data_IF_085570646399
#
_entry.id   IF_085570646399
#
_cell.length_a   1.000
_cell.length_b   1.000
_cell.length_c   1.000
_cell.angle_alpha   90.00
_cell.angle_beta   90.00
_cell.angle_gamma   90.00
#
_symmetry.space_group_name_H-M   'P 1'
#
loop_
_entity.id
_entity.type
_entity.pdbx_description
1 polymer ?
#
# COMPACT_ATOMS: atom_id res chain seq x y z
N UNK A 1 -14.94 17.92 19.33
CA UNK A 1 -13.22 18.03 18.77
C UNK A 1 -12.95 17.62 17.65
N UNK A 2 -12.45 18.70 16.65
CA UNK A 2 -12.03 18.89 15.57
C UNK A 2 -10.57 17.95 14.85
N UNK A 3 -10.11 16.62 14.92
CA UNK A 3 -9.10 16.51 15.66
C UNK A 3 -9.05 15.33 14.02
N UNK A 4 -10.27 15.28 13.87
CA UNK A 4 -9.88 13.99 12.15
C UNK A 4 -8.85 14.42 11.12
N UNK A 5 -8.25 15.58 11.34
CA UNK A 5 -7.22 16.03 10.20
C UNK A 5 -6.00 15.69 10.22
N UNK A 6 -5.78 14.91 11.55
CA UNK A 6 -4.18 14.59 11.30
C UNK A 6 -3.93 12.79 11.16
N UNK A 7 -5.30 11.83 10.97
CA UNK A 7 -5.50 10.63 11.15
C UNK A 7 -4.56 10.17 10.09
N UNK A 8 -4.57 9.95 8.90
CA UNK A 8 -3.43 10.07 7.99
C UNK A 8 -2.10 10.26 7.75
N UNK A 9 -1.94 11.51 8.82
CA UNK A 9 -0.32 11.71 9.11
C UNK A 9 0.21 11.33 10.29
N UNK A 10 -1.15 10.35 10.84
CA UNK A 10 -0.21 9.76 12.10
C UNK A 10 -0.19 8.64 11.50
N UNK A 11 -0.86 8.05 10.35
CA UNK A 11 -0.47 6.63 9.89
C UNK A 11 0.65 6.39 9.44
N UNK A 12 1.04 7.59 8.31
CA UNK A 12 2.20 7.95 8.00
C UNK A 12 3.52 8.07 8.83
N UNK A 13 3.46 8.63 9.98
CA UNK A 13 4.18 8.81 10.83
C UNK A 13 4.70 6.74 11.87
N UNK A 14 3.26 6.46 12.29
CA UNK A 14 3.62 5.35 12.52
C UNK A 14 4.52 4.46 11.18
N UNK A 15 4.06 4.26 10.20
CA UNK A 15 4.64 3.77 9.05
C UNK A 15 5.85 3.83 8.52
N UNK A 16 6.33 5.36 8.85
CA UNK A 16 7.61 5.76 8.72
C UNK A 16 8.56 5.12 10.37
N UNK A 17 7.94 4.94 11.54
CA UNK A 17 8.68 4.68 12.31
C UNK A 17 8.98 3.11 12.57
N UNK A 18 7.74 2.44 12.23
CA UNK A 18 7.96 1.06 11.78
C UNK A 18 8.92 0.58 11.02
N UNK A 19 9.16 1.74 9.75
CA UNK A 19 10.48 1.66 8.78
C UNK A 19 11.54 1.57 9.22
N UNK A 20 11.83 2.56 10.00
CA UNK A 20 13.16 2.88 11.00
C UNK A 20 13.83 1.78 11.25
N UNK A 21 12.66 0.99 12.45
CA UNK A 21 12.44 -0.13 13.38
C UNK A 21 13.04 -1.26 12.61
N UNK A 22 11.88 -1.61 11.33
CA UNK A 22 12.81 -2.44 10.49
C UNK A 22 14.05 -2.54 9.73
N UNK A 23 14.46 -0.78 9.67
CA UNK A 23 15.88 -1.14 8.81
C UNK A 23 17.07 -1.32 9.94
N UNK A 24 16.95 -0.91 11.28
CA UNK A 24 17.24 -1.24 12.21
C UNK A 24 17.60 -2.83 12.22
N UNK A 25 16.36 -3.67 12.35
CA UNK A 25 16.45 -4.77 12.56
C UNK A 25 17.06 -5.59 11.39
N UNK A 26 16.92 -4.99 10.17
CA UNK A 26 17.62 -5.66 9.02
C UNK A 26 19.30 -5.40 8.98
N UNK A 27 19.76 -4.56 9.48
CA UNK A 27 21.23 -3.64 9.41
C UNK A 27 22.00 -4.50 10.96
N UNK A 28 21.18 -4.75 11.53
CA UNK A 28 21.91 -4.89 13.14
C UNK A 28 21.66 -5.96 13.65
N UNK A 29 20.66 -6.99 13.52
CA UNK A 29 19.93 -8.31 14.21
C UNK A 29 20.29 -9.04 13.12
N UNK A 30 21.09 -9.41 12.32
CA UNK A 30 21.36 -10.73 11.03
C UNK A 30 22.65 -11.38 11.65
N UNK A 31 21.88 -12.90 11.75
CA UNK A 31 23.18 -14.09 12.02
C UNK A 31 24.08 -14.36 10.68
N UNK A 32 24.79 -14.88 11.10
CA UNK A 32 25.78 -15.22 10.45
C UNK A 32 25.31 -16.04 8.95
N UNK A 33 24.22 -16.40 8.83
CA UNK A 33 23.62 -16.69 7.70
C UNK A 33 22.59 -15.73 6.90
N UNK A 34 22.74 -14.73 7.59
CA UNK A 34 22.01 -13.49 6.97
C UNK A 34 20.46 -13.13 7.40
N UNK A 35 19.94 -14.17 8.61
CA UNK A 35 18.86 -14.60 8.46
C UNK A 35 18.56 -13.37 9.62
N UNK A 36 17.28 -13.14 9.99
CA UNK A 36 16.69 -12.14 11.10
C UNK A 36 16.76 -12.84 12.74
N UNK A 37 17.44 -12.14 13.65
CA UNK A 37 17.35 -12.82 14.82
C UNK A 37 16.02 -13.12 14.98
N UNK A 38 15.70 -14.00 16.28
CA UNK A 38 14.59 -13.93 16.15
C UNK A 38 13.74 -13.50 17.88
N UNK A 39 12.75 -13.00 18.23
CA UNK A 39 12.61 -12.60 19.77
C UNK A 39 13.38 -11.63 19.85
N UNK A 40 14.29 -10.98 19.57
CA UNK A 40 14.39 -9.52 19.89
C UNK A 40 13.52 -8.75 20.24
N UNK A 41 13.59 -7.49 20.88
CA UNK A 41 12.97 -6.44 21.74
C UNK A 41 12.44 -5.81 20.09
N UNK A 42 13.41 -5.52 19.68
CA UNK A 42 12.93 -4.53 18.45
C UNK A 42 11.91 -5.36 17.89
N UNK A 43 12.24 -6.91 16.92
CA UNK A 43 11.08 -7.70 16.80
C UNK A 43 9.61 -7.23 17.34
N UNK A 44 9.64 -7.74 18.31
CA UNK A 44 8.78 -7.44 19.41
C UNK A 44 8.04 -6.30 19.40
N UNK A 45 8.62 -4.95 19.53
CA UNK A 45 7.81 -3.83 19.37
C UNK A 45 7.33 -3.14 17.88
N UNK A 46 8.16 -3.86 16.87
CA UNK A 46 7.35 -3.77 15.29
C UNK A 46 5.92 -4.76 15.44
N UNK A 47 5.55 -5.71 15.87
CA UNK A 47 4.83 -5.92 16.10
C UNK A 47 3.52 -5.46 16.72
N UNK A 48 4.12 -5.19 18.09
CA UNK A 48 2.97 -3.95 19.18
C UNK A 48 2.84 -3.10 18.29
N UNK A 49 3.47 -2.55 17.79
CA UNK A 49 3.39 -1.16 16.77
C UNK A 49 2.45 -1.37 15.94
N UNK A 50 2.53 -2.13 15.06
CA UNK A 50 1.87 -2.71 13.58
C UNK A 50 0.27 -3.26 14.76
N UNK A 51 0.15 -3.71 15.65
CA UNK A 51 -1.07 -3.99 16.37
C UNK A 51 -1.48 -2.79 16.89
N UNK A 52 -1.31 -2.19 17.76
CA UNK A 52 -1.23 -0.71 18.31
C UNK A 52 -2.05 0.51 17.13
N UNK A 53 -1.17 0.14 16.03
CA UNK A 53 -1.55 1.32 14.46
C UNK A 53 -2.79 0.79 14.29
N UNK A 54 -3.02 -0.99 13.75
CA UNK A 54 -4.59 -1.44 13.35
C UNK A 54 -5.52 -0.96 14.78
N UNK A 55 -5.33 -0.96 15.59
CA UNK A 55 -6.48 -0.84 16.67
C UNK A 55 -7.16 0.75 16.48
N UNK A 56 -6.16 1.76 16.35
CA UNK A 56 -5.94 3.14 16.46
C UNK A 56 -6.78 3.50 15.06
N UNK A 57 -6.11 3.09 14.18
CA UNK A 57 -6.91 2.82 12.53
C UNK A 57 -8.59 2.23 12.53
N UNK A 58 -8.41 1.42 13.18
CA UNK A 58 -10.23 1.04 13.45
C UNK A 58 -10.77 2.12 13.83
N UNK A 59 -10.66 2.70 15.21
CA UNK A 59 -11.07 3.13 16.08
C UNK A 59 -11.56 5.12 15.24
N UNK A 60 -10.34 5.20 14.38
CA UNK A 60 -10.44 6.66 13.49
C UNK A 60 -11.14 6.40 12.29
N UNK A 61 -11.69 5.38 11.47
CA UNK A 61 -12.08 5.25 10.82
C UNK A 61 -13.80 5.01 10.96
N UNK A 62 -13.85 4.56 12.07
CA UNK A 62 -15.28 4.25 12.73
C UNK A 62 -15.55 5.94 12.83
N UNK A 63 -14.94 6.58 13.66
CA UNK A 63 -15.13 8.28 13.71
C UNK A 63 -15.54 9.11 12.62
N UNK A 64 -14.51 8.71 11.73
CA UNK A 64 -14.56 9.77 10.39
C UNK A 64 -13.96 10.97 10.44
N UNK A 65 -13.61 11.72 9.62
CA UNK A 65 -13.25 12.98 8.84
C UNK A 65 -13.88 13.31 7.89
N UNK A 66 -13.53 14.61 7.57
CA UNK A 66 -14.20 15.35 6.17
C UNK A 66 -13.11 15.03 5.25
N UNK A 67 -13.38 14.87 4.16
CA UNK A 67 -12.43 14.74 3.00
C UNK A 67 -11.69 15.57 2.49
N UNK A 68 -10.52 14.92 1.89
CA UNK A 68 -9.83 16.36 1.72
C UNK A 68 -10.06 17.29 0.48
N UNK A 69 -9.04 18.04 0.64
CA UNK A 69 -8.93 18.97 -1.20
C UNK A 69 -8.68 18.18 -2.49
N UNK A 70 -9.47 18.22 -2.93
CA UNK A 70 -9.71 17.64 -4.36
C UNK A 70 -8.48 17.43 -5.39
N UNK A 71 -7.33 18.35 -4.92
CA UNK A 71 -6.34 18.01 -5.52
C UNK A 71 -5.70 17.20 -5.39
N UNK A 72 -5.19 17.43 -3.69
CA UNK A 72 -4.23 16.81 -3.18
C UNK A 72 -4.58 15.27 -3.40
N UNK A 73 -6.16 14.62 -3.68
CA UNK A 73 -6.28 13.48 -4.01
C UNK A 73 -5.98 13.08 -5.14
N UNK A 74 -6.66 14.16 -6.32
CA UNK A 74 -5.83 13.66 -7.74
C UNK A 74 -3.93 13.70 -8.11
N UNK A 75 -3.13 14.45 -6.97
CA UNK A 75 -2.22 14.40 -7.03
C UNK A 75 -1.40 13.31 -6.57
N UNK A 76 -2.16 12.48 -5.61
CA UNK A 76 -1.76 11.46 -4.95
C UNK A 76 -2.35 9.78 -6.09
N UNK A 77 -3.33 10.27 -6.86
CA UNK A 77 -3.48 9.15 -7.57
C UNK A 77 -2.87 9.17 -8.80
N UNK A 78 -2.21 10.95 -9.67
CA UNK A 78 -1.35 10.37 -10.55
C UNK A 78 -0.04 9.67 -9.79
N UNK A 79 0.42 9.51 -8.72
CA UNK A 79 1.40 9.18 -8.02
C UNK A 79 1.29 8.46 -7.98
N UNK A 80 0.40 7.66 -7.58
CA UNK A 80 0.21 6.51 -7.21
C UNK A 80 0.08 5.24 -8.39
N UNK A 81 -0.06 6.23 -9.66
CA UNK A 81 -0.45 5.60 -10.94
C UNK A 81 1.02 5.70 -11.58
N UNK A 82 1.71 6.65 -10.98
CA UNK A 82 2.73 6.61 -11.93
C UNK A 82 3.92 5.12 -10.92
N UNK A 83 4.45 5.04 -9.85
CA UNK A 83 4.54 4.49 -8.95
C UNK A 83 4.22 2.66 -9.38
N UNK A 84 3.14 2.34 -9.76
CA UNK A 84 2.62 0.71 -10.20
C UNK A 84 3.24 1.21 -12.05
N UNK A 85 3.26 2.07 -13.01
CA UNK A 85 3.78 2.06 -14.27
C UNK A 85 5.07 1.96 -14.12
N UNK A 86 6.00 2.33 -13.48
CA UNK A 86 7.54 2.48 -13.27
C UNK A 86 8.04 1.08 -12.82
N UNK A 87 6.85 0.39 -11.98
CA UNK A 87 7.53 -0.62 -11.12
C UNK A 87 7.27 -2.27 -12.46
N UNK A 88 6.38 -1.50 -13.34
CA UNK A 88 5.82 -2.60 -14.38
C UNK A 88 6.71 -2.66 -15.47
N UNK A 89 7.24 -0.90 -15.65
CA UNK A 89 8.21 -0.84 -16.46
C UNK A 89 9.71 -1.47 -16.42
N UNK A 90 10.52 -1.48 -14.91
CA UNK A 90 11.55 -1.70 -14.90
C UNK A 90 11.80 -2.91 -14.04
N UNK A 91 10.59 -3.48 -14.10
CA UNK A 91 10.44 -5.16 -13.35
C UNK A 91 10.29 -5.99 -14.32
N UNK A 92 10.57 -6.94 -14.37
CA UNK A 92 10.17 -8.26 -15.41
C UNK A 92 9.47 -8.99 -15.03
N UNK A 93 8.55 -8.92 -13.92
CA UNK A 93 8.22 -9.66 -12.98
C UNK A 93 8.81 -11.01 -12.27
N UNK A 94 8.49 -11.60 -11.27
CA UNK A 94 9.38 -12.85 -10.32
C UNK A 94 8.66 -14.05 -10.94
N UNK A 95 7.42 -13.97 -11.39
CA UNK A 95 7.10 -15.84 -11.95
C UNK A 95 7.43 -15.59 -13.64
N UNK A 96 7.83 -16.93 -14.24
CA UNK A 96 8.02 -17.05 -15.46
C UNK A 96 6.85 -17.52 -16.77
N UNK A 97 6.85 -16.82 -17.82
CA UNK A 97 6.28 -17.54 -19.19
C UNK A 97 5.02 -16.15 -18.47
N UNK A 98 3.70 -16.42 -19.24
CA UNK A 98 2.82 -16.15 -19.44
C UNK A 98 2.17 -15.00 -18.30
N UNK A 99 2.61 -15.58 -17.21
CA UNK A 99 2.39 -14.71 -15.96
C UNK A 99 3.16 -13.65 -15.51
N UNK A 100 4.56 -13.61 -16.05
CA UNK A 100 4.81 -12.16 -16.09
C UNK A 100 4.62 -11.38 -17.24
N UNK A 101 4.03 -11.72 -18.34
CA UNK A 101 3.69 -11.26 -19.14
C UNK A 101 2.30 -10.29 -18.57
N UNK A 102 1.69 -11.18 -18.32
CA UNK A 102 0.06 -10.66 -17.48
C UNK A 102 0.01 -9.55 -16.85
N UNK A 103 1.58 -9.82 -15.65
CA UNK A 103 1.41 -9.07 -14.42
C UNK A 103 2.25 -7.42 -15.01
N UNK A 104 2.92 -7.64 -16.22
CA UNK A 104 3.52 -6.56 -16.66
C UNK A 104 2.24 -5.63 -17.55
N UNK A 105 1.65 -5.80 -17.99
CA UNK A 105 0.60 -5.53 -19.00
C UNK A 105 -0.65 -4.78 -18.02
N UNK A 106 -1.12 -5.92 -17.00
CA UNK A 106 -2.07 -5.32 -16.14
C UNK A 106 -1.30 -4.15 -15.16
N UNK A 107 0.13 -4.00 -14.81
CA UNK A 107 0.61 -3.09 -14.12
C UNK A 107 0.49 -1.98 -14.92
N UNK A 108 0.87 -1.76 -16.09
CA UNK A 108 1.02 -0.52 -17.17
C UNK A 108 -0.53 -0.10 -17.36
N UNK A 109 -1.67 -1.21 -17.53
CA UNK A 109 -3.00 -0.43 -17.68
C UNK A 109 -3.35 -0.18 -16.37
N UNK A 110 -2.93 -0.35 -15.31
CA UNK A 110 -3.70 -0.22 -13.52
C UNK A 110 -2.68 1.34 -13.66
N UNK A 111 -1.60 1.81 -13.60
CA UNK A 111 -1.36 2.77 -13.77
C UNK A 111 -1.24 3.92 -14.37
N UNK A 112 -2.09 3.53 -15.64
CA UNK A 112 -2.33 4.80 -16.42
C UNK A 112 -3.52 4.92 -16.21
N UNK A 113 -5.03 3.67 -16.15
CA UNK A 113 -5.93 4.01 -15.31
C UNK A 113 -6.39 4.98 -13.83
N UNK A 114 -4.95 4.88 -12.84
CA UNK A 114 -5.07 5.41 -12.14
C UNK A 114 -4.64 6.78 -12.27
N UNK A 115 -3.74 7.06 -12.85
CA UNK A 115 -3.41 8.62 -13.58
C UNK A 115 -5.02 9.23 -14.40
N UNK A 116 -5.25 8.33 -15.01
CA UNK A 116 -6.70 9.10 -16.05
C UNK A 116 -7.67 9.21 -14.41
N UNK A 117 -7.82 8.78 -13.88
CA UNK A 117 -8.64 8.65 -12.16
C UNK A 117 -8.34 9.69 -11.57
N UNK A 118 -6.99 9.92 -11.96
CA UNK A 118 -6.53 11.43 -11.11
C UNK A 118 -6.95 13.05 -11.80
N UNK A 119 -6.80 12.72 -13.47
CA UNK A 119 -6.94 13.84 -13.76
C UNK A 119 -8.70 14.00 -13.98
N UNK A 120 -9.75 12.40 -13.73
CA UNK A 120 -10.90 12.69 -13.72
C UNK A 120 -10.94 13.57 -12.61
N UNK A 121 -10.80 13.15 -11.34
CA UNK A 121 -10.92 13.89 -10.28
C UNK A 121 -10.96 15.58 -9.95
N UNK A 122 -9.84 15.76 -10.79
CA UNK A 122 -9.82 17.46 -11.20
C UNK A 122 -10.80 17.86 -12.09
N UNK A 123 -11.42 17.34 -12.88
CA UNK A 123 -12.22 17.69 -13.71
C UNK A 123 -13.48 17.91 -12.99
N UNK A 124 -14.12 16.91 -12.54
CA UNK A 124 -15.22 16.50 -11.62
C UNK A 124 -16.08 15.36 -12.40
N UNK A 125 -15.79 14.99 -13.41
CA UNK A 125 -16.84 13.73 -14.11
C UNK A 125 -16.82 12.88 -13.30
N UNK A 126 -17.63 11.87 -13.01
CA UNK A 126 -18.22 10.67 -12.80
C UNK A 126 -16.80 9.75 -13.49
N UNK A 127 -16.42 9.14 -11.91
CA UNK A 127 -15.47 8.12 -12.20
C UNK A 127 -15.99 7.37 -13.04
N UNK A 128 -15.59 6.91 -13.35
CA UNK A 128 -15.81 5.22 -14.38
C UNK A 128 -14.96 4.00 -13.06
N UNK A 129 -16.07 3.21 -13.18
CA UNK A 129 -15.85 2.11 -11.41
C UNK A 129 -14.70 1.08 -12.00
N UNK A 130 -13.84 1.21 -13.10
CA UNK A 130 -12.90 0.21 -13.80
C UNK A 130 -11.86 1.55 -13.26
N UNK A 131 -11.78 1.85 -13.31
CA UNK A 131 -10.50 2.88 -13.59
C UNK A 131 -9.82 2.37 -11.85
N UNK A 132 -10.64 2.66 -10.53
CA UNK A 132 -10.17 1.91 -9.39
C UNK A 132 -10.12 0.26 -9.19
N UNK A 133 -10.49 -0.28 -10.33
CA UNK A 133 -10.98 -1.54 -10.32
C UNK A 133 -9.52 -2.30 -10.96
N UNK A 134 -8.82 -1.84 -11.88
CA UNK A 134 -7.73 -2.15 -12.35
C UNK A 134 -6.78 -2.27 -11.35
N UNK A 135 -6.00 -1.35 -10.51
CA UNK A 135 -5.09 -1.42 -9.51
C UNK A 135 -5.25 -2.16 -8.32
N UNK A 136 -6.45 -2.52 -8.16
CA UNK A 136 -7.17 -3.88 -7.49
C UNK A 136 -6.91 -5.30 -8.35
N UNK A 137 -6.45 -5.51 -8.66
CA UNK A 137 -6.84 -6.35 -9.55
C UNK A 137 -4.60 -6.63 -10.01
N UNK A 138 -4.54 -5.75 -10.39
CA UNK A 138 -2.58 -5.17 -10.27
C UNK A 138 -2.02 -5.89 -9.58
N UNK A 139 -2.58 -5.31 -7.91
CA UNK A 139 -2.19 -5.64 -6.74
C UNK A 139 -2.40 -6.80 -6.14
N UNK A 140 -3.48 -7.57 -6.75
CA UNK A 140 -3.88 -9.08 -6.61
C UNK A 140 -2.81 -9.87 -7.09
N UNK A 141 -2.51 -9.57 -8.49
CA UNK A 141 -2.01 -10.35 -9.60
C UNK A 141 -0.13 -9.90 -8.84
N UNK A 142 0.08 -8.99 -8.05
CA UNK A 142 1.57 -8.88 -7.67
C UNK A 142 2.03 -9.88 -6.55
N UNK A 143 0.59 -9.82 -5.59
CA UNK A 143 0.52 -10.96 -4.80
C UNK A 143 0.87 -12.22 -4.89
N UNK A 144 0.26 -12.93 -5.99
CA UNK A 144 0.58 -14.02 -6.76
C UNK A 144 1.79 -14.21 -7.80
N UNK A 145 2.44 -12.96 -8.30
CA UNK A 145 3.64 -13.09 -8.46
C UNK A 145 4.45 -13.28 -7.93
N UNK A 146 5.09 -12.44 -6.68
CA UNK A 146 5.64 -12.60 -5.31
C UNK A 146 5.22 -13.74 -4.58
N UNK A 147 3.91 -14.69 -4.52
CA UNK A 147 3.95 -16.00 -3.53
C UNK A 147 4.83 -16.51 -3.77
N UNK A 148 5.20 -16.91 -4.76
CA UNK A 148 6.34 -18.11 -4.72
C UNK A 148 7.83 -17.68 -4.30
N UNK A 149 8.21 -16.36 -4.60
CA UNK A 149 9.90 -15.78 -4.08
C UNK A 149 9.40 -15.73 -2.45
N UNK A 150 8.42 -15.57 -1.99
CA UNK A 150 7.78 -15.35 -0.57
C UNK A 150 7.68 -16.69 0.42
N UNK A 151 7.24 -17.71 -0.48
CA UNK A 151 6.85 -19.25 -0.06
C UNK A 151 8.01 -19.86 0.18
N UNK A 152 9.65 -19.37 -0.98
CA UNK A 152 10.64 -19.99 -0.79
C UNK A 152 11.78 -19.35 0.27
N UNK A 153 11.20 -18.40 1.22
CA UNK A 153 12.09 -17.58 2.01
C UNK A 153 11.37 -18.21 2.68
N UNK A 154 13.09 -18.61 3.86
CA UNK A 154 12.93 -19.33 5.09
C UNK A 154 12.41 -18.39 6.15
N UNK A 155 11.80 -17.18 6.06
CA UNK A 155 11.88 -15.98 7.36
C UNK A 155 10.37 -15.11 6.90
N UNK A 156 9.16 -15.73 7.59
CA UNK A 156 7.98 -14.53 6.66
C UNK A 156 8.34 -13.14 7.11
N UNK A 157 9.16 -12.67 8.06
CA UNK A 157 9.25 -11.46 8.49
C UNK A 157 9.75 -10.53 7.07
N UNK A 158 10.29 -11.22 6.54
CA UNK A 158 11.47 -10.25 4.99
C UNK A 158 10.20 -10.31 4.33
N UNK A 159 8.86 -10.77 4.02
CA UNK A 159 8.29 -10.36 3.08
C UNK A 159 6.72 -9.75 3.84
N UNK A 160 6.26 -10.44 4.73
CA UNK A 160 5.16 -10.84 5.74
C UNK A 160 4.48 -8.72 5.06
N UNK A 161 5.51 -7.82 5.44
CA UNK A 161 5.16 -6.64 4.90
C UNK A 161 4.68 -5.39 3.66
N UNK A 162 5.77 -6.46 3.27
CA UNK A 162 5.38 -6.27 1.26
C UNK A 162 3.55 -6.81 1.24
N UNK A 163 3.76 -8.16 1.69
CA UNK A 163 2.22 -8.92 1.40
C UNK A 163 1.20 -7.95 1.85
N UNK A 164 1.59 -7.55 3.38
CA UNK A 164 0.07 -6.93 4.17
C UNK A 164 0.21 -5.34 3.27
N UNK A 165 1.02 -4.69 2.55
CA UNK A 165 0.70 -3.57 2.00
C UNK A 165 0.26 -3.88 0.89
N UNK A 166 0.66 -4.91 -0.26
CA UNK A 166 -0.10 -5.22 -1.32
C UNK A 166 -1.36 -5.24 -1.41
N UNK A 167 -2.06 -6.36 0.26
CA UNK A 167 -3.23 -7.05 0.12
C UNK A 167 -4.23 -5.17 0.66
N UNK A 168 -3.28 -4.43 1.45
CA UNK A 168 -4.40 -3.16 2.02
C UNK A 168 -4.15 -2.17 0.50
N UNK A 169 -3.68 -2.13 -0.32
CA UNK A 169 -3.62 -1.71 -1.70
C UNK A 169 -4.74 -1.74 -2.23
N UNK A 170 -4.80 -3.38 -2.46
CA UNK A 170 -5.70 -4.19 -3.22
C UNK A 170 -7.37 -3.97 -2.67
N UNK A 171 -7.44 -4.07 -1.47
CA UNK A 171 -8.48 -3.90 -0.67
C UNK A 171 -8.85 -2.28 -0.67
N UNK A 172 -7.90 -1.40 -0.87
CA UNK A 172 -8.20 0.11 -0.48
C UNK A 172 -8.70 0.39 -1.62
N UNK A 173 -8.28 0.31 -2.87
CA UNK A 173 -8.80 0.40 -4.73
C UNK A 173 -10.07 -0.65 -4.65
N UNK A 174 -10.21 -1.55 -4.07
CA UNK A 174 -11.47 -2.39 -4.15
C UNK A 174 -12.50 -1.60 -3.29
N UNK A 175 -12.11 -0.90 -2.50
CA UNK A 175 -13.56 -0.43 -1.61
C UNK A 175 -13.82 1.09 -2.68
N UNK A 176 -12.60 1.60 -3.04
CA UNK A 176 -12.78 2.56 -4.01
C UNK A 176 -13.69 2.46 -5.50
N UNK A 177 -13.52 1.47 -5.89
CA UNK A 177 -14.33 0.99 -6.89
C UNK A 177 -16.01 0.41 -6.42
N UNK A 178 -15.98 -0.27 -5.31
CA UNK A 178 -17.40 -0.20 -4.59
C UNK A 178 -17.92 0.73 -4.51
N UNK A 179 -17.52 1.70 -4.11
CA UNK A 179 -18.15 3.21 -3.72
C UNK A 179 -18.38 4.16 -5.22
N UNK A 180 -17.64 3.75 -6.15
CA UNK A 180 -18.10 4.37 -7.15
C UNK A 180 -19.47 3.67 -7.99
N UNK A 181 -20.08 2.52 -7.66
CA UNK A 181 -21.31 1.43 -8.24
C UNK A 181 -22.03 1.63 -6.72
N UNK A 182 -22.00 2.91 -5.36
CA UNK A 182 -22.76 2.84 -4.30
C UNK A 182 -23.02 2.06 -4.13
N UNK A 183 -22.11 0.94 -3.44
CA UNK A 183 -22.11 -0.60 -2.48
C UNK A 183 -21.06 -0.21 -1.24
N UNK A 184 -19.73 0.28 -1.51
CA UNK A 184 -18.56 0.79 -0.82
C UNK A 184 -18.90 1.44 0.63
N UNK A 185 -18.40 0.56 1.34
CA UNK A 185 -18.70 1.87 2.76
C UNK A 185 -17.78 2.85 3.09
N UNK A 186 -17.82 3.60 3.74
CA UNK A 186 -16.92 5.12 3.76
C UNK A 186 -15.98 4.89 5.07
N UNK A 187 -16.20 4.02 5.84
CA UNK A 187 -15.31 3.70 7.02
C UNK A 187 -14.64 2.37 6.56
N UNK A 188 -14.95 1.41 6.08
CA UNK A 188 -14.05 0.55 5.39
C UNK A 188 -12.73 1.01 4.77
N UNK A 189 -13.44 1.75 3.39
CA UNK A 189 -12.22 2.73 3.10
C UNK A 189 -11.30 3.11 3.65
N UNK A 190 -11.67 4.07 4.49
CA UNK A 190 -10.91 4.96 5.52
C UNK A 190 -9.94 4.48 5.98
N UNK A 191 -10.44 2.80 6.68
CA UNK A 191 -9.76 2.12 7.39
C UNK A 191 -8.53 1.47 6.29
N UNK A 192 -8.85 0.68 5.21
CA UNK A 192 -7.69 0.37 4.45
C UNK A 192 -7.00 1.49 3.53
N UNK A 193 -7.00 2.47 3.65
CA UNK A 193 -6.26 3.33 3.64
C UNK A 193 -5.16 3.99 4.28
N UNK A 194 -5.52 4.27 5.76
CA UNK A 194 -4.42 4.37 6.73
C UNK A 194 -3.66 2.71 6.69
N UNK A 195 -4.42 1.86 6.75
CA UNK A 195 -3.39 0.67 6.27
C UNK A 195 -2.61 0.50 5.83
N UNK A 196 -2.67 0.59 4.21
CA UNK A 196 -2.07 0.89 2.97
C UNK A 196 -1.25 1.97 3.27
N UNK A 197 -1.01 3.05 3.64
CA UNK A 197 -0.38 4.22 4.20
C UNK A 197 0.75 3.63 5.10
N UNK A 198 0.47 2.96 6.37
CA UNK A 198 1.57 2.20 7.25
C UNK A 198 1.80 0.74 6.72
N UNK A 199 1.55 0.04 6.27
CA UNK A 199 2.22 -1.07 5.63
C UNK A 199 3.43 -0.81 4.44
N UNK A 200 2.58 0.44 3.29
CA UNK A 200 3.90 0.35 2.26
C UNK A 200 5.13 1.38 2.68
N UNK A 201 4.98 2.16 3.81
CA UNK A 201 6.05 2.59 4.37
C UNK A 201 6.64 1.64 4.80
N UNK A 202 6.02 0.60 5.85
CA UNK A 202 7.01 -0.67 6.22
C UNK A 202 7.50 -1.43 5.77
N UNK A 203 7.07 -1.57 4.11
CA UNK A 203 7.96 -2.33 3.43
C UNK A 203 8.91 -1.82 2.63
N UNK A 204 9.15 -0.43 2.94
CA UNK A 204 10.02 0.18 2.04
C UNK A 204 11.83 -1.01 2.45
N UNK A 205 12.08 -0.59 3.39
CA UNK A 205 13.34 -1.64 4.04
C UNK A 205 13.25 -3.15 3.82
N UNK A 206 12.47 -3.72 3.30
CA UNK A 206 12.60 -5.07 3.08
C UNK A 206 13.06 -5.32 2.02
N UNK A 207 12.73 -4.37 0.56
CA UNK A 207 12.96 -4.80 -0.56
C UNK A 207 13.37 -3.34 -1.35
N UNK A 208 14.92 -3.49 -1.88
CA UNK A 208 15.01 -2.18 -2.37
C UNK A 208 14.34 -2.44 -3.73
N UNK A 209 14.01 -3.18 -4.84
CA UNK A 209 13.35 -2.90 -6.00
C UNK A 209 11.96 -2.39 -5.93
N UNK A 210 11.42 -2.75 -4.75
CA UNK A 210 9.62 -2.38 -4.91
C UNK A 210 9.65 -1.00 -3.89
N UNK A 211 10.29 -0.60 -3.72
CA UNK A 211 10.70 1.13 -2.82
C UNK A 211 10.11 2.36 -3.40
N UNK A 212 10.09 2.40 -4.85
CA UNK A 212 9.74 3.11 -5.51
C UNK A 212 7.99 2.98 -5.35
N UNK A 213 7.61 1.59 -5.97
CA UNK A 213 5.79 1.29 -5.82
C UNK A 213 5.31 1.88 -4.39
N UNK A 214 6.08 1.06 -3.69
CA UNK A 214 4.90 1.33 -2.13
C UNK A 214 5.06 2.89 -1.16
N UNK A 215 6.42 3.42 -1.70
CA UNK A 215 6.81 4.77 -1.69
C UNK A 215 5.40 5.59 -2.31
N UNK A 216 5.56 6.04 -3.54
CA UNK A 216 4.18 6.30 -4.25
C UNK A 216 2.96 5.77 -3.94
N UNK A 217 2.52 4.63 -3.82
CA UNK A 217 1.20 3.62 -3.42
C UNK A 217 1.18 4.55 -1.72
N UNK A 218 2.08 4.71 -0.77
CA UNK A 218 1.63 5.20 0.29
C UNK A 218 1.11 6.57 0.34
N UNK A 219 2.23 7.49 -0.77
CA UNK A 219 1.34 9.12 -1.37
C UNK A 219 0.22 8.77 -1.56
N UNK A 220 -0.13 8.19 -2.52
CA UNK A 220 -1.93 7.98 -3.27
C UNK A 220 -2.34 7.26 -2.03
N UNK A 221 -2.70 6.59 -0.92
CA UNK A 221 -3.33 6.51 0.14
C UNK A 221 -3.33 7.61 1.17
N UNK A 222 -2.28 8.27 1.47
CA UNK A 222 -2.04 9.16 2.69
C UNK A 222 -3.26 10.25 1.89
N UNK A 223 -3.01 10.63 0.65
CA UNK A 223 -3.70 11.88 -0.01
C UNK A 223 -5.40 11.96 -0.07
N UNK A 224 -5.71 10.05 -0.49
CA UNK A 224 -6.84 9.43 -0.56
C UNK A 224 -7.40 8.81 0.32
N UNK A 225 -6.92 8.83 1.60
CA UNK A 225 -7.61 8.33 2.72
C UNK A 225 -8.33 9.39 3.34
N UNK A 226 -8.19 10.59 2.96
CA UNK A 226 -9.21 11.71 3.91
C UNK A 226 -10.59 11.66 2.77
#
# INVERSE_FOLDING_TARGET
>A
MKNGKYTPLLAFAMGLACAVARWTLFRNHTDALGLLETGTLLETGIFLLTALGLVLFAVAARRGWEASETKLAAAGQMLGGLGIFLAALTNPGRMTGSVAGLWKIMGLLAGVCLILQGACTLKKPKAFFLLPLLPCVFFLLHLVDNYRSWSSQPQLERYLFDLLASLSLAFFSYCGAARAVALGQPKTRRFSGLCAVYFCLAAIPGRPECTILYAFCALWALTDAE
#
